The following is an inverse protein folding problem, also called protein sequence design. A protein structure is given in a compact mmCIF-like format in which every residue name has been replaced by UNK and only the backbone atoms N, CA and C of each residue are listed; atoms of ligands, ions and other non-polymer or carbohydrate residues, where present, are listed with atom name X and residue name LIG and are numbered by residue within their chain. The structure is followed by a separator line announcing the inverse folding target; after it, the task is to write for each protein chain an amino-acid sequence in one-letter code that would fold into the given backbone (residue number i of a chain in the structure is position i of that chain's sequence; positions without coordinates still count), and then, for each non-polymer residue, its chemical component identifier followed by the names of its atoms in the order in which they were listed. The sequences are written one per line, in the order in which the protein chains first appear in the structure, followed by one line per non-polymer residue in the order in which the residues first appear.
data_IF_475372088459
#
_entry.id   IF_475372088459
#
_cell.length_a   1.000
_cell.length_b   1.000
_cell.length_c   1.000
_cell.angle_alpha   90.00
_cell.angle_beta   90.00
_cell.angle_gamma   90.00
#
_symmetry.space_group_name_H-M   'P 1'
#
loop_
_entity.id
_entity.type
_entity.pdbx_description
1 polymer ?
#
# COMPACT_ATOMS: atom_id res chain seq x y z
N UNK A 1 -2.04 15.05 66.43
CA UNK A 1 -1.11 14.38 65.68
C UNK A 1 -1.48 13.86 64.85
N UNK A 2 -1.79 13.57 63.38
CA UNK A 2 -1.43 14.72 62.14
C UNK A 2 -2.22 15.17 61.62
N UNK A 3 -1.77 16.49 61.22
CA UNK A 3 -2.54 16.88 60.09
C UNK A 3 -2.17 16.48 58.41
N UNK A 4 -3.00 16.31 57.48
CA UNK A 4 -2.62 16.38 56.42
C UNK A 4 -3.34 16.88 54.78
N UNK A 5 -3.54 17.84 54.84
CA UNK A 5 -3.41 18.66 53.47
C UNK A 5 -4.63 18.16 52.51
N UNK A 6 -5.88 18.34 52.20
CA UNK A 6 -6.95 18.80 51.43
C UNK A 6 -7.06 19.68 50.74
N UNK A 7 -5.63 20.05 49.72
CA UNK A 7 -5.53 21.32 49.00
C UNK A 7 -5.52 20.80 47.40
N UNK A 8 -5.61 20.11 46.59
CA UNK A 8 -4.94 19.96 45.53
C UNK A 8 -6.37 19.79 44.09
N UNK A 9 -7.37 19.51 44.61
CA UNK A 9 -8.77 19.27 43.38
C UNK A 9 -9.77 20.47 43.07
N UNK A 10 -9.31 21.75 43.55
CA UNK A 10 -10.43 22.37 43.20
C UNK A 10 -9.75 23.55 42.25
N UNK A 11 -8.96 23.75 41.79
CA UNK A 11 -8.14 24.74 41.03
C UNK A 11 -8.06 24.57 39.38
N UNK A 12 -8.19 22.85 39.61
CA UNK A 12 -8.03 22.14 38.12
C UNK A 12 -9.68 22.63 37.20
N UNK A 13 -10.83 22.72 38.28
CA UNK A 13 -12.01 22.23 38.09
C UNK A 13 -12.46 23.94 37.55
N UNK A 14 -12.26 24.70 38.30
CA UNK A 14 -12.21 26.30 37.99
C UNK A 14 -11.60 27.10 36.59
N UNK A 15 -10.47 26.29 36.02
CA UNK A 15 -10.29 26.91 35.20
C UNK A 15 -10.72 26.65 33.83
N UNK A 16 -11.68 25.80 33.15
CA UNK A 16 -12.69 25.75 32.62
C UNK A 16 -13.98 26.85 32.41
N UNK A 17 -14.04 27.34 33.14
CA UNK A 17 -15.16 28.70 32.66
C UNK A 17 -14.99 30.05 32.81
N UNK A 18 -14.79 30.72 31.56
CA UNK A 18 -15.18 31.67 30.98
C UNK A 18 -13.91 32.08 29.57
N UNK A 19 -14.04 30.97 29.02
CA UNK A 19 -14.38 31.35 27.17
C UNK A 19 -15.09 31.87 26.73
N UNK A 20 -15.26 33.85 27.24
CA UNK A 20 -16.21 34.28 26.04
C UNK A 20 -16.13 34.46 24.97
N UNK A 21 -16.59 33.18 23.60
CA UNK A 21 -15.67 33.54 22.40
C UNK A 21 -16.20 34.52 21.57
N UNK A 22 -15.53 34.73 20.76
CA UNK A 22 -15.35 36.13 19.69
C UNK A 22 -15.70 35.37 18.40
N UNK A 23 -16.22 36.34 17.65
CA UNK A 23 -16.33 35.97 16.29
C UNK A 23 -15.13 34.99 15.37
N UNK A 24 -13.88 35.73 15.97
CA UNK A 24 -12.81 34.87 15.48
C UNK A 24 -12.32 33.59 15.59
N UNK A 25 -13.46 33.17 16.69
CA UNK A 25 -12.94 31.69 17.65
C UNK A 25 -13.21 30.74 16.37
N UNK A 26 -13.57 30.76 15.50
CA UNK A 26 -13.80 29.24 14.71
C UNK A 26 -12.66 28.86 14.22
N UNK A 27 -11.56 29.68 14.09
CA UNK A 27 -10.45 29.35 13.43
C UNK A 27 -9.81 28.64 14.29
N UNK A 28 -9.25 27.40 14.28
CA UNK A 28 -8.44 26.80 14.94
C UNK A 28 -6.70 26.25 13.90
N UNK A 29 -5.68 26.24 14.60
CA UNK A 29 -4.12 25.57 13.98
C UNK A 29 -4.76 24.13 14.02
N UNK A 30 -3.58 23.09 13.54
CA UNK A 30 -3.51 21.91 14.29
C UNK A 30 -2.86 22.09 15.08
N UNK A 31 -1.63 22.82 16.11
CA UNK A 31 -1.06 23.07 16.99
C UNK A 31 -1.67 23.23 17.87
N UNK A 32 -2.79 24.29 18.14
CA UNK A 32 -3.93 24.44 19.01
C UNK A 32 -4.86 23.72 19.42
N UNK A 33 -5.78 22.64 18.05
CA UNK A 33 -6.10 21.55 18.27
C UNK A 33 -5.47 20.49 19.39
N UNK A 34 -4.29 20.49 19.09
CA UNK A 34 -3.43 19.58 19.78
C UNK A 34 -3.21 19.73 21.27
N UNK A 35 -2.88 21.26 21.71
CA UNK A 35 -3.42 21.94 23.15
C UNK A 35 -4.44 21.29 23.61
N UNK A 36 -5.60 21.78 23.00
CA UNK A 36 -7.00 22.44 23.19
C UNK A 36 -7.33 20.60 23.68
N UNK A 37 -7.08 19.76 23.15
CA UNK A 37 -7.84 18.38 22.86
C UNK A 37 -6.81 16.95 23.22
N UNK A 38 -7.50 16.28 24.27
CA UNK A 38 -6.59 14.84 24.45
C UNK A 38 -6.66 14.01 23.40
N UNK A 39 -5.98 12.71 23.80
CA UNK A 39 -5.67 11.89 22.75
C UNK A 39 -7.19 11.25 22.59
N UNK A 40 -7.90 10.89 23.95
CA UNK A 40 -9.34 10.64 23.98
C UNK A 40 -10.30 11.46 22.87
N UNK A 41 -10.50 12.71 22.97
CA UNK A 41 -11.08 13.45 22.61
C UNK A 41 -11.19 13.20 20.90
N UNK A 42 -9.45 13.51 20.60
CA UNK A 42 -9.33 13.07 19.08
C UNK A 42 -10.21 11.98 18.71
N UNK A 43 -9.86 10.87 19.26
CA UNK A 43 -10.92 9.61 18.67
C UNK A 43 -11.77 9.78 18.41
N UNK A 44 -12.76 10.40 19.43
CA UNK A 44 -14.12 10.96 19.70
C UNK A 44 -14.62 11.89 18.58
N UNK A 45 -13.44 12.30 18.14
CA UNK A 45 -13.86 13.58 16.39
C UNK A 45 -13.33 12.40 15.21
N UNK A 46 -12.60 11.77 15.18
CA UNK A 46 -11.91 10.83 14.40
C UNK A 46 -13.48 9.95 14.06
N UNK A 47 -13.84 9.18 14.85
CA UNK A 47 -15.23 7.97 15.33
C UNK A 47 -16.17 9.36 14.73
N UNK A 48 -16.83 9.74 15.07
CA UNK A 48 -17.82 11.21 14.56
C UNK A 48 -17.93 11.35 12.88
N UNK A 49 -16.46 11.54 12.36
CA UNK A 49 -16.22 12.16 11.18
C UNK A 49 -16.44 11.06 10.50
N UNK A 50 -15.56 9.58 10.71
CA UNK A 50 -15.65 8.89 9.73
C UNK A 50 -17.05 7.56 9.82
N UNK A 51 -17.74 8.34 10.65
CA UNK A 51 -19.41 7.80 10.69
C UNK A 51 -20.35 8.39 9.47
N UNK A 52 -19.92 9.67 9.85
CA UNK A 52 -20.86 10.41 8.97
C UNK A 52 -20.41 10.34 7.48
N UNK A 53 -18.54 10.11 7.60
CA UNK A 53 -18.76 10.10 5.62
C UNK A 53 -18.60 8.60 5.36
N UNK A 54 -18.77 8.14 6.02
CA UNK A 54 -19.50 6.20 5.97
C UNK A 54 -20.94 6.80 4.88
N UNK A 55 -21.86 7.08 6.15
CA UNK A 55 -23.34 7.06 5.90
C UNK A 55 -23.48 7.63 5.09
N UNK A 56 -22.83 9.33 5.31
CA UNK A 56 -23.42 10.02 3.66
C UNK A 56 -23.09 9.45 2.35
N UNK A 57 -21.90 8.68 2.09
CA UNK A 57 -21.17 8.22 0.52
C UNK A 57 -22.10 6.96 0.23
N UNK A 58 -22.56 6.07 1.46
CA UNK A 58 -23.69 5.57 1.03
C UNK A 58 -24.95 6.21 0.28
N UNK A 59 -25.17 7.17 1.24
CA UNK A 59 -26.58 7.36 0.36
C UNK A 59 -26.34 8.40 -0.73
N UNK A 60 -24.76 8.24 -1.13
CA UNK A 60 -24.37 9.14 -2.70
C UNK A 60 -24.19 10.64 -2.15
N UNK A 61 -23.89 11.31 -0.95
CA UNK A 61 -23.83 12.47 -0.71
C UNK A 61 -22.11 13.01 -0.66
N UNK A 62 -21.56 13.48 -1.21
CA UNK A 62 -20.32 13.74 -1.08
C UNK A 62 -19.67 14.40 0.31
N UNK A 63 -18.59 14.59 1.09
CA UNK A 63 -18.54 15.11 2.06
C UNK A 63 -17.13 16.20 1.99
N UNK A 64 -17.62 17.32 2.34
CA UNK A 64 -16.23 18.53 1.97
C UNK A 64 -15.58 18.15 3.48
N UNK A 65 -14.19 18.33 2.98
CA UNK A 65 -13.12 18.41 4.54
C UNK A 65 -12.14 19.91 3.81
N UNK A 66 -13.18 20.78 4.54
CA UNK A 66 -12.74 22.10 4.48
C UNK A 66 -11.02 22.80 4.25
N UNK A 67 -10.70 22.85 3.11
CA UNK A 67 -9.11 23.16 3.26
C UNK A 67 -8.28 22.36 2.74
N UNK A 68 -8.79 21.05 2.71
CA UNK A 68 -7.97 19.83 2.59
C UNK A 68 -8.65 19.00 1.13
N UNK A 69 -10.19 18.66 0.83
CA UNK A 69 -10.86 18.36 -0.40
C UNK A 69 -11.91 17.75 -0.31
N UNK A 70 -12.21 17.19 -1.14
CA UNK A 70 -13.58 16.33 -1.02
C UNK A 70 -14.03 14.42 -0.98
N UNK A 71 -14.26 14.45 -0.21
CA UNK A 71 -14.85 12.54 -0.27
C UNK A 71 -15.74 12.17 -1.36
N UNK A 72 -16.67 11.74 -1.60
CA UNK A 72 -17.37 11.14 -2.59
C UNK A 72 -17.09 9.58 -3.10
N UNK A 73 -18.19 9.22 -3.57
CA UNK A 73 -18.30 7.78 -3.62
C UNK A 73 -17.72 7.41 -4.69
N UNK A 74 -17.52 6.05 -5.26
CA UNK A 74 -16.87 5.48 -6.72
C UNK A 74 -17.74 4.17 -6.80
N UNK A 75 -18.60 3.65 -7.50
CA UNK A 75 -19.09 2.66 -8.05
C UNK A 75 -18.79 2.01 -8.78
N UNK A 76 -18.11 0.93 -8.53
CA UNK A 76 -17.20 -0.32 -9.35
C UNK A 76 -17.66 -1.76 -9.22
N UNK A 77 -17.26 -2.14 -10.52
CA UNK A 77 -17.70 -3.85 -10.65
C UNK A 77 -16.94 -4.40 -9.78
N UNK A 78 -16.92 -4.95 -9.10
CA UNK A 78 -15.64 -6.19 -8.80
C UNK A 78 -16.07 -7.84 -8.88
N UNK A 79 -15.71 -8.63 -8.99
CA UNK A 79 -15.95 -10.07 -9.39
C UNK A 79 -14.93 -10.56 -7.63
N UNK A 80 -15.94 -11.60 -6.91
CA UNK A 80 -15.76 -12.20 -6.60
C UNK A 80 -15.83 -13.98 -6.70
N UNK A 81 -15.03 -14.66 -6.19
CA UNK A 81 -15.06 -16.27 -6.04
C UNK A 81 -15.18 -16.92 -4.83
N UNK A 82 -16.65 -17.75 -4.46
CA UNK A 82 -16.54 -18.55 -3.43
C UNK A 82 -16.88 -20.06 -4.01
N UNK A 83 -15.96 -20.37 -2.49
CA UNK A 83 -16.04 -21.86 -2.80
C UNK A 83 -17.12 -22.77 -2.18
N UNK A 84 -18.05 -23.41 -3.19
CA UNK A 84 -18.89 -24.13 -2.56
C UNK A 84 -18.27 -25.89 -3.14
N UNK A 85 -18.30 -26.04 -2.14
CA UNK A 85 -17.46 -27.98 -1.91
C UNK A 85 -16.26 -28.00 -2.71
N UNK A 86 -16.55 -28.68 -4.29
CA UNK A 86 -15.56 -28.96 -5.41
C UNK A 86 -15.62 -28.08 -6.47
N UNK A 87 -16.49 -26.94 -6.17
CA UNK A 87 -16.95 -26.10 -7.31
C UNK A 87 -17.04 -24.62 -6.23
N UNK A 88 -16.60 -23.93 -8.02
CA UNK A 88 -16.80 -22.19 -7.08
C UNK A 88 -17.65 -21.59 -8.02
N UNK A 89 -18.02 -20.38 -7.08
CA UNK A 89 -19.43 -19.54 -8.03
C UNK A 89 -18.76 -18.48 -7.51
N UNK A 90 -18.79 -17.24 -9.17
CA UNK A 90 -18.40 -16.36 -9.35
C UNK A 90 -19.50 -15.26 -9.41
N UNK A 91 -19.20 -14.22 -8.45
CA UNK A 91 -20.51 -13.36 -8.65
C UNK A 91 -20.07 -12.40 -8.91
N UNK A 92 -20.21 -11.22 -9.26
CA UNK A 92 -20.32 -9.93 -9.73
C UNK A 92 -20.79 -8.80 -8.50
N UNK A 93 -20.65 -7.83 -7.95
CA UNK A 93 -20.66 -6.99 -6.96
C UNK A 93 -20.44 -5.98 -7.47
N UNK A 94 -21.62 -5.25 -6.65
CA UNK A 94 -21.64 -3.54 -7.31
C UNK A 94 -21.10 -3.33 -6.27
N UNK A 95 -19.74 -2.84 -5.88
CA UNK A 95 -19.22 -2.04 -4.75
C UNK A 95 -19.29 -1.01 -4.87
N UNK A 96 -19.51 0.45 -3.72
CA UNK A 96 -19.27 1.91 -3.25
C UNK A 96 -17.99 1.66 -2.78
N UNK A 97 -17.18 2.79 -2.72
CA UNK A 97 -15.80 2.93 -2.13
C UNK A 97 -15.40 4.12 -2.01
N UNK A 98 -15.07 4.74 -1.21
CA UNK A 98 -14.85 6.19 -0.88
C UNK A 98 -13.36 6.53 -1.88
N UNK A 99 -13.50 7.90 -2.65
CA UNK A 99 -12.57 8.42 -3.27
C UNK A 99 -12.27 9.86 -2.96
N UNK A 100 -10.92 10.33 -2.84
CA UNK A 100 -10.75 11.93 -2.19
C UNK A 100 -10.37 12.12 -3.74
N UNK A 101 -10.64 13.81 -3.70
CA UNK A 101 -10.27 14.94 -4.39
C UNK A 101 -9.47 15.70 -3.96
N UNK A 102 -8.46 15.91 -3.94
CA UNK A 102 -8.01 17.76 -3.33
C UNK A 102 -8.54 18.73 -3.90
N UNK A 103 -9.33 19.58 -3.08
CA UNK A 103 -9.72 20.48 -3.28
C UNK A 103 -9.32 21.87 -2.16
N UNK A 104 -9.09 22.83 -2.23
CA UNK A 104 -8.87 23.88 -1.33
C UNK A 104 -9.83 24.92 -0.81
N UNK A 105 -10.76 24.87 -1.91
CA UNK A 105 -12.17 25.92 -1.64
C UNK A 105 -13.34 25.08 -2.63
N UNK A 106 -14.27 25.17 -2.33
CA UNK A 106 -15.37 24.54 -3.07
C UNK A 106 -15.84 25.95 -3.83
N UNK A 107 -15.32 25.96 -5.25
CA UNK A 107 -15.65 27.12 -6.25
C UNK A 107 -17.29 26.73 -6.89
N UNK A 108 -17.87 27.36 -7.83
CA UNK A 108 -19.28 27.20 -8.28
C UNK A 108 -19.20 25.70 -9.02
N UNK A 109 -18.57 25.17 -9.98
CA UNK A 109 -18.04 24.35 -10.70
C UNK A 109 -18.08 23.02 -9.65
N UNK A 110 -17.69 22.79 -8.82
CA UNK A 110 -17.18 21.90 -7.76
C UNK A 110 -18.81 21.59 -6.85
N UNK A 111 -19.42 22.66 -6.61
CA UNK A 111 -20.92 22.85 -6.32
C UNK A 111 -21.11 21.87 -7.08
N UNK A 112 -21.74 22.11 -8.67
CA UNK A 112 -22.00 21.35 -9.79
C UNK A 112 -21.82 20.04 -9.57
N UNK A 113 -20.38 19.45 -9.78
CA UNK A 113 -20.39 18.27 -10.07
C UNK A 113 -19.97 17.70 -9.04
N UNK A 114 -20.62 17.85 -7.32
CA UNK A 114 -20.96 16.91 -6.22
C UNK A 114 -22.14 17.88 -5.44
N UNK A 115 -23.47 17.34 -6.30
CA UNK A 115 -24.56 17.73 -6.22
C UNK A 115 -24.96 17.47 -4.34
N UNK A 116 -25.59 18.22 -3.07
CA UNK A 116 -25.88 17.64 -2.05
C UNK A 116 -24.90 17.22 -1.08
N UNK A 117 -23.32 17.86 -1.70
CA UNK A 117 -22.25 18.34 -0.48
C UNK A 117 -22.28 18.23 0.86
N UNK A 118 -22.01 18.10 1.40
CA UNK A 118 -22.18 18.51 2.86
C UNK A 118 -21.44 19.35 3.30
N UNK A 119 -21.39 20.21 4.03
CA UNK A 119 -20.43 21.19 4.10
C UNK A 119 -20.03 21.04 5.29
N UNK A 120 -19.05 21.98 5.89
CA UNK A 120 -18.62 22.10 7.19
C UNK A 120 -19.75 22.34 8.33
N UNK A 121 -20.63 22.78 8.27
CA UNK A 121 -21.68 23.41 9.31
C UNK A 121 -22.35 22.34 9.25
N UNK A 122 -22.78 21.65 8.21
CA UNK A 122 -23.64 20.44 8.11
C UNK A 122 -23.09 19.10 9.06
N UNK A 123 -21.57 18.81 8.29
CA UNK A 123 -20.83 17.71 9.02
C UNK A 123 -21.11 18.15 10.64
N UNK A 124 -20.16 18.87 11.33
CA UNK A 124 -20.78 19.14 12.48
C UNK A 124 -21.87 19.42 13.25
N UNK A 125 -23.12 19.51 12.73
CA UNK A 125 -24.15 18.89 13.24
C UNK A 125 -24.39 17.37 13.13
N UNK A 126 -24.12 16.65 11.75
CA UNK A 126 -24.33 15.17 11.94
C UNK A 126 -23.39 14.84 12.60
N UNK A 127 -21.78 14.85 12.96
CA UNK A 127 -20.79 14.52 13.72
C UNK A 127 -21.28 14.78 15.08
N UNK A 128 -21.43 16.16 15.83
CA UNK A 128 -22.25 16.27 16.68
C UNK A 128 -23.72 14.75 17.61
N UNK A 129 -24.19 14.65 17.10
CA UNK A 129 -25.66 13.44 16.82
C UNK A 129 -24.72 12.51 17.14
N UNK A 130 -23.43 11.81 16.37
CA UNK A 130 -22.90 10.89 16.35
C UNK A 130 -22.45 10.95 17.65
N UNK A 131 -21.34 11.95 18.13
CA UNK A 131 -20.78 11.89 19.74
C UNK A 131 -20.97 12.12 20.89
N UNK A 132 -22.63 12.41 20.59
CA UNK A 132 -23.09 13.07 22.35
C UNK A 132 -22.87 12.24 23.17
N UNK A 133 -22.86 10.67 22.89
CA UNK A 133 -22.74 9.77 24.19
C UNK A 133 -22.01 10.39 24.95
N UNK A 134 -20.71 10.89 24.18
CA UNK A 134 -18.86 10.70 24.65
C UNK A 134 -18.81 12.02 25.33
N UNK A 135 -19.61 13.43 24.66
CA UNK A 135 -19.19 14.33 25.10
C UNK A 135 -20.17 15.40 24.83
N UNK A 136 -20.08 16.06 25.63
CA UNK A 136 -21.34 17.65 25.88
C UNK A 136 -21.13 18.33 25.11
N UNK A 137 -20.30 18.22 24.03
CA UNK A 137 -19.95 19.81 23.18
C UNK A 137 -20.90 20.34 22.38
N UNK A 138 -20.92 21.90 22.65
CA UNK A 138 -22.13 22.44 21.37
C UNK A 138 -21.43 22.61 20.61
N UNK A 139 -22.36 22.39 19.01
CA UNK A 139 -22.06 22.50 17.65
C UNK A 139 -20.78 23.20 17.16
N UNK A 140 -20.53 24.71 17.83
CA UNK A 140 -19.70 25.71 17.94
C UNK A 140 -18.10 25.10 18.35
N UNK A 141 -18.08 24.17 19.24
CA UNK A 141 -16.84 23.48 19.81
C UNK A 141 -17.03 22.60 18.78
N UNK A 142 -17.56 21.84 18.36
CA UNK A 142 -17.73 20.48 17.49
C UNK A 142 -17.08 21.30 16.20
N UNK A 143 -17.44 22.28 15.44
CA UNK A 143 -17.17 22.66 14.39
C UNK A 143 -15.50 23.28 14.37
N UNK A 144 -15.18 23.85 15.34
CA UNK A 144 -13.82 24.55 15.38
C UNK A 144 -13.03 22.95 15.92
N UNK A 145 -13.35 22.07 16.34
CA UNK A 145 -12.31 20.51 16.66
C UNK A 145 -12.41 20.10 15.23
N UNK A 146 -13.59 19.88 14.62
CA UNK A 146 -13.53 19.65 13.35
C UNK A 146 -12.56 20.15 12.38
N UNK A 147 -12.34 21.48 12.57
CA UNK A 147 -11.60 22.31 11.19
C UNK A 147 -10.17 21.76 11.86
N UNK A 148 -9.85 21.74 13.31
CA UNK A 148 -8.62 21.34 13.83
C UNK A 148 -7.83 20.52 13.26
N UNK A 149 -8.87 19.09 13.66
CA UNK A 149 -8.49 17.53 13.29
C UNK A 149 -8.59 17.38 11.62
N UNK A 150 -9.34 17.99 10.49
CA UNK A 150 -8.86 18.08 8.83
C UNK A 150 -7.54 18.94 9.22
N UNK A 151 -6.99 20.11 9.99
CA UNK A 151 -5.85 20.99 9.97
C UNK A 151 -5.03 19.78 9.65
N UNK A 152 -4.99 19.18 11.29
CA UNK A 152 -3.70 18.29 11.80
C UNK A 152 -3.65 16.54 10.68
N UNK A 153 -4.92 16.35 9.79
CA UNK A 153 -5.14 15.15 9.05
C UNK A 153 -4.18 15.70 7.78
N UNK A 154 -4.19 17.31 7.48
CA UNK A 154 -3.30 17.81 6.37
C UNK A 154 -2.09 17.98 6.24
N UNK A 155 -1.74 18.13 8.09
CA UNK A 155 -0.33 18.73 8.13
C UNK A 155 0.34 17.23 8.27
N UNK A 156 -0.57 15.87 8.59
CA UNK A 156 0.54 14.50 8.74
C UNK A 156 0.44 14.05 7.31
N UNK A 157 -0.77 14.19 6.73
CA UNK A 157 -0.05 13.75 4.93
C UNK A 157 0.66 14.25 4.16
N UNK A 158 1.13 15.89 4.70
CA UNK A 158 2.10 16.76 4.06
C UNK A 158 3.30 16.56 4.37
N UNK A 159 3.51 16.73 5.86
CA UNK A 159 4.74 16.25 6.80
C UNK A 159 5.27 14.82 6.72
N UNK A 160 4.53 14.21 7.19
CA UNK A 160 5.20 13.16 7.49
C UNK A 160 4.97 11.88 5.72
N UNK A 161 3.90 12.48 5.20
CA UNK A 161 3.60 11.76 3.60
C UNK A 161 2.82 10.61 3.91
N UNK A 162 1.68 10.55 5.15
CA UNK A 162 0.86 9.83 5.18
C UNK A 162 -0.19 10.17 6.78
N UNK A 163 -1.30 10.05 6.40
CA UNK A 163 -1.98 10.42 7.69
C UNK A 163 -3.08 8.83 8.10
N UNK A 164 -2.81 8.51 8.65
CA UNK A 164 -4.23 7.36 9.52
C UNK A 164 -5.30 7.53 10.61
N UNK A 165 -5.75 8.99 10.71
CA UNK A 165 -6.77 9.79 11.49
C UNK A 165 -8.08 9.22 11.11
N UNK A 166 -8.00 8.88 9.99
CA UNK A 166 -9.70 8.47 9.34
C UNK A 166 -9.27 6.84 9.05
N UNK A 167 -8.37 6.14 9.49
CA UNK A 167 -8.22 4.64 9.16
C UNK A 167 -9.48 3.79 8.80
N UNK A 168 -10.19 4.45 10.16
CA UNK A 168 -11.97 3.67 9.48
C UNK A 168 -12.10 4.06 8.04
N UNK A 169 -12.35 4.70 7.49
CA UNK A 169 -12.47 5.18 6.03
C UNK A 169 -11.80 4.98 4.84
N UNK A 170 -9.96 5.23 5.41
CA UNK A 170 -8.87 4.63 4.47
C UNK A 170 -7.77 5.76 5.24
N UNK A 171 -6.35 5.75 4.37
CA UNK A 171 -5.42 6.19 4.62
C UNK A 171 -4.92 7.07 3.99
N UNK A 172 -4.83 8.31 4.11
CA UNK A 172 -4.47 9.45 3.26
C UNK A 172 -3.08 9.28 3.34
N UNK A 173 -2.01 9.37 1.82
CA UNK A 173 -0.88 9.75 1.43
C UNK A 173 -0.84 10.55 0.66
N UNK A 174 0.50 11.22 0.92
CA UNK A 174 0.96 12.48 -0.12
C UNK A 174 2.37 11.83 -0.75
N UNK A 175 2.39 12.59 -2.31
CA UNK A 175 3.63 11.90 -3.00
C UNK A 175 4.35 13.48 -3.53
N UNK A 176 5.55 14.14 -2.81
CA UNK A 176 5.51 15.53 -2.83
C UNK A 176 6.27 15.61 -4.69
N UNK A 177 5.89 16.38 -5.93
CA UNK A 177 6.34 16.58 -6.59
C UNK A 177 7.20 17.57 -7.10
N UNK A 178 7.33 18.46 -6.13
CA UNK A 178 8.03 19.75 -5.99
C UNK A 178 8.75 19.51 -4.47
N UNK A 179 9.85 20.65 -4.47
CA UNK A 179 10.03 21.46 -3.11
C UNK A 179 10.03 22.15 -2.68
N UNK A 180 9.77 22.72 -1.14
CA UNK A 180 9.18 24.00 -1.48
C UNK A 180 9.75 24.81 0.38
N UNK A 181 10.13 25.68 0.38
CA UNK A 181 10.49 26.47 1.63
C UNK A 181 9.43 26.25 2.65
N UNK A 182 8.36 26.87 2.36
CA UNK A 182 7.01 27.42 3.14
C UNK A 182 5.93 25.74 3.11
N UNK A 183 5.15 25.77 4.09
CA UNK A 183 4.09 24.79 4.47
C UNK A 183 3.30 24.23 2.82
N UNK A 184 2.59 25.68 2.80
CA UNK A 184 2.08 25.84 1.41
C UNK A 184 2.49 25.25 -0.12
N UNK A 185 3.93 25.78 -0.01
CA UNK A 185 4.23 24.95 -1.06
C UNK A 185 4.57 23.68 -1.18
N UNK A 186 4.37 23.03 -0.12
CA UNK A 186 4.72 21.47 -0.43
C UNK A 186 3.08 20.60 0.29
N UNK A 187 2.42 21.81 0.26
CA UNK A 187 0.62 21.08 -0.07
C UNK A 187 0.47 21.36 -1.40
N UNK A 188 0.98 22.47 -2.00
CA UNK A 188 0.48 22.70 -3.44
C UNK A 188 1.52 21.98 -4.26
N UNK A 189 2.84 21.26 -3.73
CA UNK A 189 3.16 20.45 -4.55
C UNK A 189 2.97 19.31 -4.49
N UNK A 190 2.04 18.76 -3.78
CA UNK A 190 1.51 17.27 -3.06
C UNK A 190 0.98 16.81 -4.12
N UNK A 191 0.45 15.52 -4.27
CA UNK A 191 -0.05 14.58 -4.88
C UNK A 191 -0.87 14.23 -3.81
N UNK A 192 -1.71 13.95 -3.31
CA UNK A 192 -2.49 13.50 -1.94
C UNK A 192 -4.10 12.77 -2.92
N UNK A 193 -3.80 11.20 -2.11
CA UNK A 193 -4.91 10.60 -2.51
C UNK A 193 -5.24 9.74 -1.41
N UNK A 194 -6.02 9.18 -1.18
CA UNK A 194 -7.00 8.30 -0.11
C UNK A 194 -6.82 6.88 -0.65
N UNK A 195 -6.44 5.76 0.47
CA UNK A 195 -6.43 4.75 0.15
C UNK A 195 -7.60 3.81 0.66
N UNK A 196 -8.39 4.08 0.06
CA UNK A 196 -9.95 3.54 0.74
C UNK A 196 -10.32 1.92 1.44
N UNK A 197 -10.72 2.29 2.92
CA UNK A 197 -10.37 0.45 3.32
C UNK A 197 -12.21 0.25 3.60
N UNK A 198 -12.69 1.29 2.93
CA UNK A 198 -14.81 1.58 2.75
C UNK A 198 -14.75 0.66 1.67
N UNK A 199 -15.62 -0.25 1.89
CA UNK A 199 -16.53 -0.82 0.69
C UNK A 199 -17.81 -1.21 1.18
N UNK A 200 -18.58 -0.64 0.47
CA UNK A 200 -20.46 -1.24 0.61
C UNK A 200 -21.14 -1.89 -0.83
N UNK A 201 -20.92 -3.24 0.09
CA UNK A 201 -21.92 -3.92 -1.58
C UNK A 201 -22.97 -3.68 -1.53
N UNK A 202 -23.43 -2.89 -2.91
CA UNK A 202 -25.09 -2.15 -3.10
C UNK A 202 -25.74 -3.55 -4.05
N UNK A 203 -25.15 -4.52 -4.88
CA UNK A 203 -25.68 -5.48 -5.36
C UNK A 203 -24.72 -6.69 -5.18
N UNK A 204 -25.08 -7.79 -5.92
CA UNK A 204 -24.38 -9.45 -5.49
C UNK A 204 -25.26 -9.96 -7.07
N UNK A 205 -24.33 -10.10 -7.75
CA UNK A 205 -25.52 -11.04 -9.02
C UNK A 205 -24.85 -12.27 -9.42
N UNK A 206 -24.86 -13.44 -8.75
CA UNK A 206 -24.73 -14.57 -9.37
C UNK A 206 -24.43 -14.62 -10.86
N UNK A 207 -22.93 -14.81 -11.10
CA UNK A 207 -22.68 -14.76 -12.95
C UNK A 207 -22.18 -16.28 -13.49
N UNK A 208 -21.54 -17.21 -12.49
CA UNK A 208 -21.63 -18.63 -13.03
C UNK A 208 -21.05 -19.55 -11.93
N UNK A 209 -20.90 -20.73 -12.68
CA UNK A 209 -20.36 -21.86 -11.53
C UNK A 209 -19.09 -22.23 -12.33
N UNK A 210 -17.77 -22.65 -11.49
CA UNK A 210 -16.92 -23.28 -13.02
C UNK A 210 -15.94 -24.17 -11.48
N UNK A 211 -15.49 -25.01 -11.95
CA UNK A 211 -14.32 -26.06 -11.34
C UNK A 211 -13.35 -25.33 -11.95
N UNK A 212 -12.28 -25.02 -10.55
CA UNK A 212 -10.91 -24.60 -10.60
C UNK A 212 -9.82 -25.67 -11.14
N UNK A 213 -9.26 -24.80 -12.18
CA UNK A 213 -7.83 -25.97 -12.93
C UNK A 213 -7.20 -26.08 -12.13
N UNK A 214 -6.54 -27.79 -12.51
CA UNK A 214 -5.33 -28.07 -11.72
C UNK A 214 -4.30 -27.98 -12.78
N UNK A 215 -3.56 -27.25 -12.51
CA UNK A 215 -2.51 -27.38 -13.49
C UNK A 215 -1.17 -28.36 -13.32
N UNK A 216 -0.53 -28.58 -14.89
CA UNK A 216 0.45 -29.18 -14.26
C UNK A 216 2.40 -29.07 -13.49
N UNK A 217 2.18 -27.46 -14.10
CA UNK A 217 3.14 -26.81 -14.16
C UNK A 217 2.52 -25.00 -13.33
N UNK A 218 3.56 -24.54 -12.41
CA UNK A 218 3.39 -23.01 -12.68
C UNK A 218 3.29 -22.05 -13.86
N UNK A 219 3.44 -22.61 -14.74
CA UNK A 219 3.22 -21.23 -15.99
C UNK A 219 1.81 -21.94 -17.35
N UNK A 220 1.35 -22.60 -17.33
CA UNK A 220 0.28 -23.03 -17.64
C UNK A 220 -0.83 -21.49 -17.74
N UNK A 221 -1.55 -21.11 -16.99
CA UNK A 221 -2.01 -19.92 -16.93
C UNK A 221 -1.59 -19.04 -17.68
N UNK A 222 -0.23 -18.66 -17.63
CA UNK A 222 0.54 -17.32 -18.42
C UNK A 222 0.66 -18.04 -20.11
N UNK A 223 0.37 -19.80 -20.29
CA UNK A 223 0.50 -20.03 -21.86
C UNK A 223 -0.85 -19.51 -22.14
N UNK A 224 -1.84 -19.72 -21.12
CA UNK A 224 -3.37 -19.26 -21.49
C UNK A 224 -3.43 -17.70 -22.18
N UNK A 225 -2.89 -17.39 -21.01
CA UNK A 225 -2.97 -15.72 -21.34
C UNK A 225 -2.31 -14.64 -21.96
N UNK A 226 -0.95 -15.30 -22.71
CA UNK A 226 0.25 -14.77 -23.24
C UNK A 226 0.43 -15.82 -24.18
N UNK A 227 0.00 -16.66 -24.83
CA UNK A 227 0.83 -17.44 -25.72
C UNK A 227 1.96 -18.25 -25.14
N UNK A 228 2.66 -19.00 -26.03
CA UNK A 228 4.10 -20.18 -25.71
C UNK A 228 4.60 -18.87 -24.99
N UNK A 229 5.51 -20.18 -24.16
CA UNK A 229 7.11 -19.15 -23.43
C UNK A 229 7.80 -18.74 -24.52
N UNK A 230 8.44 -18.08 -24.35
CA UNK A 230 9.67 -17.29 -25.49
C UNK A 230 10.84 -18.12 -24.64
N UNK A 231 10.94 -18.35 -23.64
CA UNK A 231 12.40 -18.76 -23.57
C UNK A 231 11.80 -19.75 -22.16
N UNK A 232 12.71 -20.58 -21.77
CA UNK A 232 12.91 -21.46 -21.00
C UNK A 232 14.37 -21.45 -20.22
N UNK A 233 15.07 -20.65 -18.99
CA UNK A 233 15.98 -20.59 -18.28
C UNK A 233 16.32 -21.29 -17.08
N UNK A 234 17.38 -21.58 -17.36
CA UNK A 234 17.76 -22.39 -16.05
C UNK A 234 18.97 -21.79 -14.94
N UNK A 235 18.35 -20.65 -13.98
CA UNK A 235 19.46 -20.12 -13.54
C UNK A 235 20.25 -20.73 -11.92
N UNK A 236 21.72 -20.74 -12.13
CA UNK A 236 22.76 -21.12 -11.06
C UNK A 236 22.95 -20.69 -9.94
N UNK A 237 21.69 -21.08 -9.39
CA UNK A 237 21.64 -20.69 -7.22
C UNK A 237 23.12 -20.01 -6.90
N UNK A 238 23.94 -20.87 -7.10
CA UNK A 238 25.09 -20.93 -6.66
C UNK A 238 26.09 -19.97 -7.10
N UNK A 239 26.00 -19.94 -8.39
CA UNK A 239 26.91 -18.86 -9.13
C UNK A 239 26.24 -17.35 -8.77
N UNK A 240 24.93 -17.49 -8.91
CA UNK A 240 24.68 -15.94 -8.72
C UNK A 240 24.48 -15.49 -7.02
N UNK A 241 24.81 -16.38 -5.97
CA UNK A 241 24.86 -16.34 -4.75
C UNK A 241 26.19 -15.68 -4.79
N UNK A 242 27.61 -16.39 -5.63
CA UNK A 242 28.81 -15.91 -5.29
C UNK A 242 28.66 -14.31 -5.42
N UNK A 243 28.09 -14.53 -6.75
CA UNK A 243 27.95 -12.85 -7.31
C UNK A 243 27.34 -11.94 -6.06
N UNK A 244 26.39 -12.20 -5.52
CA UNK A 244 26.02 -11.18 -4.74
C UNK A 244 26.92 -11.39 -3.05
N UNK A 245 28.07 -11.74 -2.98
CA UNK A 245 28.58 -12.40 -2.12
C UNK A 245 28.26 -12.87 -0.88
N UNK A 246 27.46 -13.95 -1.26
CA UNK A 246 27.06 -14.69 0.29
C UNK A 246 27.90 -16.15 0.00
N UNK A 247 27.99 -16.47 1.26
CA UNK A 247 29.12 -17.74 1.78
C UNK A 247 27.90 -18.91 0.77
N UNK A 248 28.91 -19.91 0.43
CA UNK A 248 28.38 -20.87 -0.26
C UNK A 248 28.67 -22.15 0.64
N UNK A 249 29.28 -22.07 1.22
CA UNK A 249 30.11 -23.45 2.19
C UNK A 249 28.83 -24.20 2.79
N UNK A 250 27.97 -23.67 3.34
CA UNK A 250 26.45 -24.17 3.62
C UNK A 250 25.54 -24.40 2.64
N UNK A 251 25.46 -24.02 1.44
CA UNK A 251 24.46 -24.16 0.01
C UNK A 251 25.21 -25.41 -0.63
N UNK A 252 26.67 -25.82 -0.55
CA UNK A 252 27.32 -27.06 -1.06
C UNK A 252 27.05 -27.79 -0.62
N UNK A 253 27.18 -27.80 0.81
CA UNK A 253 26.61 -29.13 1.10
C UNK A 253 25.40 -29.68 1.63
N UNK A 254 24.44 -28.87 1.66
CA UNK A 254 23.46 -29.57 1.60
C UNK A 254 22.08 -29.34 0.36
N UNK A 255 22.17 -28.47 -0.44
CA UNK A 255 21.46 -28.49 -1.67
C UNK A 255 21.93 -29.88 -2.85
N UNK A 256 21.19 -30.68 -3.11
CA UNK A 256 21.21 -32.36 -4.19
C UNK A 256 21.60 -31.05 -5.59
N UNK A 257 22.43 -31.63 -6.77
CA UNK A 257 22.56 -30.78 -7.91
C UNK A 257 21.44 -30.39 -8.19
N UNK A 258 20.69 -30.73 -8.30
CA UNK A 258 19.06 -30.64 -9.71
C UNK A 258 18.53 -29.34 -8.47
N UNK A 259 18.52 -29.37 -6.92
CA UNK A 259 18.07 -27.89 -6.56
C UNK A 259 19.23 -26.57 -6.56
N UNK A 260 19.66 -26.96 -7.50
CA UNK A 260 20.87 -25.57 -7.51
C UNK A 260 20.27 -25.18 -8.52
N UNK A 261 19.96 -25.33 -9.33
CA UNK A 261 19.08 -24.83 -10.53
C UNK A 261 17.51 -24.12 -10.31
N UNK A 262 17.44 -22.73 -10.81
CA UNK A 262 16.01 -22.48 -10.39
C UNK A 262 15.11 -22.47 -11.70
N UNK A 263 14.51 -23.55 -12.42
CA UNK A 263 13.49 -23.12 -13.76
C UNK A 263 12.95 -21.75 -13.31
N UNK A 264 12.84 -21.21 -14.74
CA UNK A 264 12.10 -19.83 -15.15
C UNK A 264 11.69 -19.85 -16.96
N UNK A 265 10.14 -19.61 -16.74
CA UNK A 265 9.39 -19.60 -17.94
C UNK A 265 9.12 -18.17 -18.07
N UNK A 266 9.64 -18.03 -19.79
CA UNK A 266 9.76 -16.05 -19.95
C UNK A 266 8.62 -16.42 -20.65
N UNK A 267 7.53 -14.88 -20.76
CA UNK A 267 6.06 -14.96 -21.47
C UNK A 267 5.98 -13.45 -22.13
N UNK A 268 5.90 -13.13 -22.94
CA UNK A 268 6.16 -11.95 -23.51
C UNK A 268 4.44 -11.39 -23.37
N UNK A 269 3.79 -10.16 -22.80
CA UNK A 269 2.39 -9.66 -22.94
C UNK A 269 2.78 -8.39 -23.40
N UNK A 270 1.76 -8.00 -23.39
CA UNK A 270 1.25 -6.73 -23.96
C UNK A 270 1.78 -5.75 -23.25
N UNK A 271 2.81 -4.03 -23.92
CA UNK A 271 3.00 -3.44 -22.78
C UNK A 271 1.84 -2.22 -23.45
N UNK A 272 1.88 -1.01 -22.23
CA UNK A 272 1.03 -0.52 -22.28
C UNK A 272 2.44 0.96 -23.43
N UNK A 273 3.36 0.83 -23.30
CA UNK A 273 4.13 1.57 -23.76
C UNK A 273 4.41 1.20 -25.19
N UNK A 274 4.22 1.87 -26.48
CA UNK A 274 4.02 1.77 -27.63
C UNK A 274 6.08 1.03 -27.73
N UNK A 275 6.57 1.61 -27.45
CA UNK A 275 8.47 1.42 -27.36
C UNK A 275 9.04 0.36 -26.22
N UNK A 276 8.34 -0.38 -25.77
CA UNK A 276 8.75 -1.09 -24.76
C UNK A 276 7.45 -2.69 -24.75
N UNK A 277 8.22 -3.93 -24.48
CA UNK A 277 7.52 -4.86 -24.05
C UNK A 277 7.76 -5.29 -22.71
N UNK A 278 6.48 -6.37 -22.33
CA UNK A 278 6.22 -6.64 -21.20
C UNK A 278 6.92 -8.03 -20.41
N UNK A 279 8.21 -8.41 -20.40
CA UNK A 279 8.25 -9.54 -19.97
C UNK A 279 7.63 -9.87 -18.81
N UNK A 280 7.62 -11.15 -19.04
CA UNK A 280 6.95 -11.84 -17.27
C UNK A 280 7.89 -12.98 -17.16
N UNK A 281 8.52 -13.38 -16.13
CA UNK A 281 9.33 -14.28 -15.45
C UNK A 281 8.41 -15.08 -14.43
N UNK A 282 8.13 -16.53 -14.71
CA UNK A 282 7.73 -17.08 -14.03
C UNK A 282 8.83 -18.30 -13.49
N UNK A 283 9.03 -18.83 -12.00
CA UNK A 283 9.22 -19.45 -11.36
C UNK A 283 8.42 -20.81 -11.31
N UNK A 284 8.83 -22.41 -11.97
CA UNK A 284 8.77 -23.57 -11.41
C UNK A 284 9.46 -24.78 -10.96
N UNK A 285 8.36 -25.03 -9.58
CA UNK A 285 9.16 -25.53 -8.75
C UNK A 285 9.57 -25.53 -7.50
N UNK A 286 9.23 -24.13 -7.01
CA UNK A 286 9.71 -23.29 -5.72
C UNK A 286 8.09 -23.83 -4.86
N UNK A 287 7.53 -23.83 -5.20
CA UNK A 287 6.57 -24.68 -4.34
C UNK A 287 6.64 -25.61 -3.56
N UNK A 288 7.24 -26.71 -4.05
CA UNK A 288 8.02 -27.89 -3.36
C UNK A 288 8.24 -27.62 -2.27
N UNK A 289 9.38 -26.48 -1.94
CA UNK A 289 9.61 -26.18 -0.65
C UNK A 289 8.34 -25.82 0.09
N UNK A 290 7.51 -25.31 -0.22
CA UNK A 290 6.53 -25.09 0.86
C UNK A 290 5.55 -25.83 1.38
N UNK A 291 5.28 -27.00 0.48
CA UNK A 291 4.29 -27.93 0.25
C UNK A 291 4.79 -28.89 1.48
N UNK A 292 5.85 -29.05 1.52
CA UNK A 292 6.43 -29.74 2.87
C UNK A 292 5.64 -29.63 4.39
N UNK A 293 6.26 -28.05 5.06
CA UNK A 293 5.89 -27.74 6.02
C UNK A 293 5.06 -27.06 5.97
N UNK A 294 3.74 -26.39 4.70
CA UNK A 294 2.44 -24.95 5.00
C UNK A 294 1.44 -25.62 3.91
N UNK A 295 1.43 -26.89 3.53
CA UNK A 295 0.37 -27.11 2.97
C UNK A 295 0.00 -26.18 1.18
N UNK A 296 0.69 -25.02 1.17
CA UNK A 296 0.64 -24.08 0.04
C UNK A 296 2.20 -23.86 -0.18
N UNK A 297 2.37 -24.15 -1.23
CA UNK A 297 3.56 -23.81 -1.53
C UNK A 297 3.87 -22.15 -2.34
N UNK A 298 4.88 -21.58 -2.75
CA UNK A 298 5.22 -20.11 -3.54
C UNK A 298 5.76 -20.73 -4.73
N UNK A 299 5.30 -19.51 -5.76
CA UNK A 299 6.52 -19.58 -7.01
C UNK A 299 5.96 -17.44 -7.23
N UNK A 300 7.33 -17.56 -7.66
CA UNK A 300 8.02 -16.28 -7.77
C UNK A 300 7.64 -15.79 -9.33
N UNK A 301 6.89 -14.56 -9.44
CA UNK A 301 6.42 -13.65 -10.67
C UNK A 301 7.53 -12.65 -10.62
N UNK A 302 7.94 -12.16 -11.71
CA UNK A 302 8.94 -11.00 -12.50
C UNK A 302 8.46 -10.32 -13.43
N UNK A 303 7.57 -9.13 -13.18
CA UNK A 303 7.81 -8.51 -14.45
C UNK A 303 7.82 -7.03 -14.56
N UNK A 304 8.80 -7.39 -15.71
CA UNK A 304 9.46 -6.36 -16.30
C UNK A 304 9.27 -5.50 -17.80
N UNK A 305 9.42 -4.29 -18.05
CA UNK A 305 9.30 -3.59 -19.03
C UNK A 305 10.70 -3.14 -19.21
N UNK A 306 10.86 -3.72 -20.95
CA UNK A 306 12.06 -3.93 -21.60
C UNK A 306 11.92 -2.83 -22.98
N UNK A 307 13.26 -2.65 -23.38
CA UNK A 307 12.79 -2.04 -24.45
C UNK A 307 13.08 -3.16 -25.74
N UNK A 308 11.88 -2.41 -27.12
CA UNK A 308 11.79 -3.75 -28.00
C UNK A 308 12.63 -4.49 -28.60
N UNK A 309 13.74 -3.06 -28.65
CA UNK A 309 15.51 -3.91 -29.54
C UNK A 309 16.49 -4.44 -28.77
N UNK A 310 15.61 -5.17 -27.54
CA UNK A 310 16.95 -5.91 -26.81
C UNK A 310 16.36 -7.41 -27.70
N UNK A 311 17.61 -8.34 -27.13
CA UNK A 311 17.57 -9.64 -27.94
C UNK A 311 16.62 -10.23 -26.90
N UNK A 312 16.14 -11.70 -27.47
CA UNK A 312 15.89 -12.69 -26.77
C UNK A 312 16.33 -13.60 -26.30
N UNK A 313 17.89 -13.39 -26.56
CA UNK A 313 18.75 -14.26 -26.17
C UNK A 313 18.61 -14.84 -24.52
N UNK A 314 18.73 -15.90 -24.30
CA UNK A 314 19.06 -16.35 -22.81
C UNK A 314 19.85 -16.15 -22.06
N UNK A 315 21.03 -15.45 -22.48
CA UNK A 315 22.06 -14.76 -21.18
C UNK A 315 21.21 -13.64 -21.31
N UNK A 316 20.91 -12.78 -21.90
CA UNK A 316 20.80 -11.06 -21.52
C UNK A 316 19.48 -11.58 -21.02
N UNK A 317 18.33 -12.48 -21.02
CA UNK A 317 17.34 -12.51 -20.50
C UNK A 317 17.12 -12.88 -19.10
N UNK A 318 18.28 -14.18 -19.09
CA UNK A 318 19.32 -14.63 -17.31
C UNK A 318 19.74 -13.37 -16.74
N UNK A 319 20.44 -12.50 -17.12
CA UNK A 319 21.11 -11.37 -16.88
C UNK A 319 20.12 -10.14 -15.92
N UNK A 320 18.60 -9.99 -16.69
CA UNK A 320 18.11 -9.24 -15.93
C UNK A 320 17.02 -9.66 -15.03
N UNK A 321 17.24 -11.04 -14.86
CA UNK A 321 16.29 -12.14 -13.94
C UNK A 321 16.62 -12.58 -12.72
N UNK A 322 18.12 -12.83 -12.90
CA UNK A 322 18.79 -13.60 -11.83
C UNK A 322 18.93 -13.64 -10.02
N UNK A 323 19.24 -12.04 -10.32
CA UNK A 323 19.63 -11.67 -8.86
C UNK A 323 18.43 -11.28 -8.16
N UNK A 324 16.96 -10.79 -8.72
CA UNK A 324 15.45 -10.44 -8.37
C UNK A 324 15.25 -11.92 -7.85
N UNK A 325 15.00 -12.79 -8.56
CA UNK A 325 14.73 -14.13 -7.99
C UNK A 325 15.25 -15.00 -7.44
N UNK A 326 16.92 -14.94 -7.26
CA UNK A 326 17.99 -15.53 -6.36
C UNK A 326 17.38 -14.52 -4.89
N UNK A 327 17.32 -13.25 -5.01
CA UNK A 327 17.12 -12.69 -3.98
C UNK A 327 15.72 -13.21 -3.19
N UNK A 328 14.38 -12.98 -3.63
CA UNK A 328 13.52 -13.82 -3.68
C UNK A 328 13.77 -15.10 -3.03
N UNK A 329 14.61 -16.24 -3.46
CA UNK A 329 14.43 -17.06 -2.68
C UNK A 329 15.13 -17.37 -1.57
N UNK A 330 16.06 -16.78 -1.32
CA UNK A 330 16.85 -16.01 -0.28
C UNK A 330 15.40 -16.19 0.80
N UNK A 331 14.79 -14.64 0.43
CA UNK A 331 14.21 -14.66 1.39
C UNK A 331 12.91 -16.11 1.81
N UNK A 332 12.47 -16.89 0.78
CA UNK A 332 11.72 -17.85 0.73
C UNK A 332 12.76 -18.84 1.81
N UNK A 333 14.03 -19.27 1.15
CA UNK A 333 14.49 -19.92 2.56
C UNK A 333 14.82 -19.69 3.66
N UNK A 334 15.07 -18.35 4.08
CA UNK A 334 14.77 -17.88 5.50
C UNK A 334 13.63 -17.82 6.19
N UNK A 335 12.63 -17.67 5.66
CA UNK A 335 11.11 -18.21 5.89
C UNK A 335 11.00 -19.54 6.60
N UNK A 336 10.80 -19.30 7.90
CA UNK A 336 10.32 -20.73 8.72
C UNK A 336 9.50 -21.71 8.08
N UNK A 337 8.60 -21.11 7.51
CA UNK A 337 7.06 -22.51 6.55
C UNK A 337 7.31 -22.40 5.25
N UNK A 338 8.98 -21.56 4.57
CA UNK A 338 9.10 -21.90 3.26
C UNK A 338 8.26 -20.91 2.35
N UNK A 339 6.93 -19.77 3.22
CA UNK A 339 6.19 -18.92 2.50
C UNK A 339 6.64 -17.61 2.39
N UNK A 340 6.45 -16.66 1.27
CA UNK A 340 6.70 -15.49 1.64
C UNK A 340 4.96 -15.04 2.11
N UNK A 341 5.54 -13.92 2.35
CA UNK A 341 4.12 -12.89 3.29
C UNK A 341 4.51 -11.57 2.19
N UNK A 342 3.26 -10.72 2.02
CA UNK A 342 3.43 -9.02 1.08
C UNK A 342 4.48 -8.33 2.10
N UNK A 343 5.46 -7.61 1.48
CA UNK A 343 5.67 -6.73 2.51
C UNK A 343 7.38 -6.98 2.70
N UNK A 344 7.38 -8.63 2.18
CA UNK A 344 8.91 -8.78 2.63
C UNK A 344 9.66 -8.38 1.53
N UNK A 345 11.21 -7.89 1.82
CA UNK A 345 11.92 -7.25 1.29
C UNK A 345 13.53 -7.95 1.78
N UNK A 346 14.48 -7.57 0.71
CA UNK A 346 16.00 -7.57 0.78
C UNK A 346 16.92 -6.78 -0.20
N UNK A 347 17.33 -6.20 0.82
CA UNK A 347 18.28 -5.55 0.07
C UNK A 347 19.43 -6.38 -0.70
N UNK A 348 19.81 -6.18 -1.84
CA UNK A 348 21.09 -6.51 -2.22
C UNK A 348 22.68 -5.56 -1.70
N UNK A 349 22.56 -4.60 -1.87
CA UNK A 349 23.17 -3.51 -1.93
C UNK A 349 23.78 -3.11 -3.08
N UNK A 350 23.41 -3.48 -4.06
CA UNK A 350 24.29 -3.37 -5.77
C UNK A 350 22.98 -3.86 -6.62
N UNK A 351 22.79 -3.20 -7.87
CA UNK A 351 21.97 -3.08 -8.92
C UNK A 351 21.42 -4.72 -8.65
N UNK A 352 19.78 -4.44 -8.90
CA UNK A 352 19.24 -6.13 -8.72
C UNK A 352 19.90 -6.51 -10.69
N UNK A 353 19.36 -5.70 -11.31
CA UNK A 353 19.61 -5.35 -12.78
C UNK A 353 20.82 -5.32 -13.60
N UNK A 354 21.52 -6.29 -13.74
CA UNK A 354 23.05 -5.95 -14.61
C UNK A 354 22.63 -5.73 -15.34
N UNK A 355 23.52 -4.48 -15.80
CA UNK A 355 23.80 -2.68 -16.96
C UNK A 355 22.91 -1.46 -16.70
N UNK A 356 22.20 -1.56 -15.87
CA UNK A 356 21.39 -0.72 -15.55
C UNK A 356 22.07 0.22 -14.72
N UNK A 357 22.72 1.17 -15.64
CA UNK A 357 23.74 2.07 -15.07
C UNK A 357 23.14 3.42 -13.91
N UNK A 358 21.46 3.32 -14.25
CA UNK A 358 20.59 3.77 -12.99
C UNK A 358 20.56 2.97 -11.92
N UNK A 359 21.79 3.06 -10.77
CA UNK A 359 21.69 2.56 -9.75
C UNK A 359 20.81 2.54 -8.66
N UNK A 360 19.40 2.79 -9.28
CA UNK A 360 18.45 3.18 -8.26
C UNK A 360 18.02 2.10 -7.46
N UNK A 361 17.78 0.95 -8.15
CA UNK A 361 17.12 -0.44 -7.87
C UNK A 361 18.01 -1.34 -7.66
N UNK A 362 18.05 -1.70 -5.99
CA UNK A 362 18.94 -2.54 -4.90
C UNK A 362 18.49 -3.51 -4.20
N UNK A 363 16.52 -3.28 -3.75
CA UNK A 363 15.86 -4.06 -3.18
C UNK A 363 14.56 -5.03 -3.77
N UNK A 364 14.68 -5.99 -3.49
CA UNK A 364 13.50 -6.66 -4.11
C UNK A 364 12.57 -6.42 -2.68
N UNK A 365 11.21 -6.76 -2.94
CA UNK A 365 10.13 -6.26 -2.16
C UNK A 365 8.75 -7.40 -3.08
N UNK A 366 7.91 -7.99 -2.12
CA UNK A 366 7.65 -8.58 -2.60
C UNK A 366 5.92 -8.68 -2.23
N UNK A 367 5.19 -8.44 -3.42
CA UNK A 367 4.02 -7.85 -3.28
C UNK A 367 2.73 -9.58 -3.94
N UNK A 368 1.62 -9.07 -3.96
CA UNK A 368 0.77 -10.72 -4.27
C UNK A 368 0.29 -10.20 -5.93
N UNK A 369 0.58 -11.31 -6.29
CA UNK A 369 0.27 -11.08 -7.86
C UNK A 369 -0.93 -11.05 -8.06
N UNK A 370 -1.45 -10.59 -8.91
CA UNK A 370 -2.81 -9.84 -9.03
C UNK A 370 -3.54 -10.09 -10.05
N UNK A 371 -2.66 -10.55 -11.19
CA UNK A 371 -3.17 -11.43 -12.70
C UNK A 371 -4.08 -12.65 -12.04
N UNK A 372 -3.69 -13.63 -11.23
CA UNK A 372 -3.49 -14.91 -10.45
C UNK A 372 -3.76 -14.87 -9.49
N UNK A 373 -4.80 -14.09 -8.69
CA UNK A 373 -5.06 -14.31 -7.55
C UNK A 373 -4.95 -15.07 -6.45
N UNK A 374 -5.11 -15.18 -5.23
CA UNK A 374 -5.37 -16.50 -4.15
C UNK A 374 -4.65 -18.36 -4.51
N UNK A 375 -5.50 -19.37 -4.14
CA UNK A 375 -4.18 -20.40 -4.06
C UNK A 375 -4.37 -21.21 -5.46
N UNK A 376 -3.43 -21.36 -6.31
CA UNK A 376 -3.29 -22.63 -7.29
C UNK A 376 -3.14 -23.75 -7.12
N UNK A 377 -3.70 -24.60 -7.31
CA UNK A 377 -3.81 -25.91 -8.02
C UNK A 377 -3.18 -26.58 -8.50
N UNK A 378 -2.26 -27.26 -8.19
CA UNK A 378 -1.08 -28.25 -9.35
C UNK A 378 -1.43 -29.68 -8.79
N UNK A 379 -0.88 -30.32 -10.12
CA UNK A 379 -0.51 -32.31 -9.85
C UNK A 379 0.12 -32.08 -8.60
N UNK A 380 1.36 -31.38 -8.47
CA UNK A 380 2.22 -31.83 -7.40
C UNK A 380 1.43 -31.18 -5.80
N UNK A 381 0.56 -30.38 -5.23
CA UNK A 381 0.16 -29.79 -4.73
C UNK A 381 -0.31 -28.45 -4.67
N UNK A 382 -0.87 -27.40 -3.43
CA UNK A 382 -1.01 -26.02 -3.75
C UNK A 382 -0.01 -24.87 -3.92
N UNK A 383 -0.57 -23.83 -4.32
CA UNK A 383 0.79 -22.84 -4.27
C UNK A 383 -0.13 -21.22 -4.58
N UNK A 384 0.73 -20.13 -4.21
CA UNK A 384 0.22 -19.20 -4.58
C UNK A 384 1.06 -18.31 -5.18
N UNK A 385 1.21 -17.43 -5.91
CA UNK A 385 1.87 -16.48 -6.86
C UNK A 385 2.56 -15.61 -6.19
N UNK A 386 3.47 -14.80 -6.00
CA UNK A 386 4.06 -13.71 -5.30
C UNK A 386 4.57 -13.06 -6.60
N UNK A 387 4.38 -11.48 -6.66
CA UNK A 387 4.86 -10.94 -7.28
C UNK A 387 6.96 -10.29 -6.45
N UNK A 388 7.41 -10.07 -7.77
CA UNK A 388 8.86 -9.41 -7.46
C UNK A 388 8.63 -8.05 -7.88
N UNK A 389 9.02 -6.92 -7.22
CA UNK A 389 8.26 -6.04 -7.58
C UNK A 389 10.18 -5.18 -6.83
N UNK A 390 10.81 -4.27 -7.42
CA UNK A 390 11.88 -3.43 -6.98
C UNK A 390 11.98 -2.06 -6.42
N UNK A 391 12.51 -1.88 -5.35
CA UNK A 391 12.70 -1.03 -4.86
C UNK A 391 13.87 -0.27 -4.61
N UNK A 392 13.99 1.13 -4.51
CA UNK A 392 15.08 1.53 -4.08
C UNK A 392 15.63 2.08 -2.99
N UNK A 393 17.18 2.06 -2.59
CA UNK A 393 17.27 2.13 -1.47
C UNK A 393 16.70 3.44 -0.84
N UNK A 394 16.16 4.43 -0.80
CA UNK A 394 15.45 5.65 -0.48
C UNK A 394 14.13 4.89 -0.29
N UNK A 395 13.58 3.75 -0.97
CA UNK A 395 12.14 3.74 -0.60
C UNK A 395 12.33 2.63 -0.07
N UNK A 396 13.35 1.31 -0.21
CA UNK A 396 13.54 0.81 1.42
C UNK A 396 13.64 1.36 2.42
N UNK A 397 14.46 2.01 2.85
CA UNK A 397 14.22 2.62 4.16
C UNK A 397 13.77 3.43 4.78
N UNK A 398 12.64 3.93 3.96
CA UNK A 398 11.15 4.33 4.40
C UNK A 398 10.00 3.26 4.91
N UNK A 399 10.59 1.96 4.20
CA UNK A 399 9.42 0.83 4.67
C UNK A 399 9.55 0.31 6.29
N UNK A 400 10.52 0.89 7.21
CA UNK A 400 10.36 -0.07 8.61
C UNK A 400 9.29 1.06 9.23
N UNK A 401 9.35 2.43 8.87
CA UNK A 401 8.52 3.84 9.34
C UNK A 401 7.06 3.37 8.86
N UNK A 402 7.16 3.71 7.49
CA UNK A 402 5.90 4.12 6.91
C UNK A 402 5.02 2.75 6.83
N UNK A 403 5.07 1.20 7.10
CA UNK A 403 5.13 -0.31 7.21
C UNK A 403 5.41 -0.12 5.70
N UNK A 404 5.36 -1.92 5.70
CA UNK A 404 5.81 -2.48 4.17
C UNK A 404 4.06 -2.57 3.73
N UNK A 405 2.88 -2.58 4.15
CA UNK A 405 1.92 -2.87 3.99
C UNK A 405 1.56 -1.22 3.25
N UNK A 406 1.69 -0.20 3.92
CA UNK A 406 1.23 1.22 3.12
C UNK A 406 2.53 1.14 2.06
N UNK A 407 3.97 1.03 2.34
CA UNK A 407 4.76 0.96 1.28
C UNK A 407 4.23 0.23 -0.45
N UNK A 408 3.76 -0.46 -0.58
CA UNK A 408 2.57 -1.72 -1.42
C UNK A 408 1.54 -0.60 -1.60
N UNK A 409 0.93 -0.38 -0.87
CA UNK A 409 -0.53 0.46 -1.33
C UNK A 409 0.49 2.23 -2.11
N UNK A 410 1.31 2.95 -1.50
CA UNK A 410 1.90 3.64 -2.50
C UNK A 410 2.73 3.36 -3.55
N UNK A 411 2.82 2.12 -3.90
CA UNK A 411 3.49 1.20 -4.90
C UNK A 411 2.43 1.12 -5.63
N UNK A 412 1.72 0.89 -5.44
CA UNK A 412 -0.01 0.37 -6.76
C UNK A 412 -0.54 1.87 -6.95
N UNK A 413 -0.83 2.70 -6.53
CA UNK A 413 -0.83 4.16 -6.88
C UNK A 413 -0.29 5.21 -8.08
N UNK A 414 1.10 4.10 -8.31
CA UNK A 414 2.15 4.65 -9.62
C UNK A 414 2.08 3.30 -10.73
N UNK A 415 1.67 1.82 -10.25
CA UNK A 415 1.44 1.02 -11.02
C UNK A 415 2.54 0.46 -10.87
N UNK A 416 3.46 0.55 -9.73
CA UNK A 416 4.66 -0.05 -9.81
C UNK A 416 5.22 -1.55 -9.18
N UNK A 417 3.86 -1.51 -8.05
CA UNK A 417 3.73 -2.84 -6.93
C UNK A 417 3.82 -4.32 -8.44
N UNK A 418 3.10 -4.07 -9.14
CA UNK A 418 3.29 -4.91 -10.55
C UNK A 418 4.32 -5.55 -11.32
N UNK A 419 4.79 -4.20 -11.78
CA UNK A 419 5.76 -4.25 -12.79
C UNK A 419 6.79 -3.52 -12.64
N UNK A 420 8.06 -4.02 -12.96
CA UNK A 420 9.61 -3.06 -12.48
C UNK A 420 9.52 -2.31 -13.85
N UNK A 421 9.81 -1.34 -13.31
CA UNK A 421 10.46 0.00 -14.79
C UNK A 421 11.79 -0.10 -14.22
N UNK A 422 12.92 -0.34 -15.09
CA UNK A 422 14.15 -0.34 -15.13
C UNK A 422 14.96 1.47 -14.85
N UNK A 423 13.93 2.69 -15.73
CA UNK A 423 14.16 3.80 -15.74
C UNK A 423 13.35 4.71 -14.94
N UNK A 424 12.70 4.45 -13.32
CA UNK A 424 12.35 4.67 -12.81
C UNK A 424 12.71 5.77 -12.14
N UNK A 425 12.69 6.99 -11.73
CA UNK A 425 13.24 7.66 -10.33
C UNK A 425 12.41 6.83 -8.83
N UNK A 426 13.26 6.94 -8.24
CA UNK A 426 13.12 7.14 -6.87
C UNK A 426 11.12 7.99 -6.59
N UNK A 427 10.44 7.27 -5.83
CA UNK A 427 8.84 7.89 -5.54
C UNK A 427 8.93 8.61 -4.61
N UNK A 428 10.46 8.83 -4.00
CA UNK A 428 10.61 9.55 -2.50
C UNK A 428 11.86 10.66 -2.93
N UNK A 429 11.79 11.06 -4.34
CA UNK A 429 13.33 11.95 -4.65
C UNK A 429 13.54 12.92 -4.07
N UNK A 430 12.24 13.45 -4.31
CA UNK A 430 11.66 14.95 -3.72
C UNK A 430 10.83 14.80 -2.52
N UNK A 431 10.41 13.72 -1.52
CA UNK A 431 9.82 13.96 -0.63
C UNK A 431 10.88 14.17 -0.04
N UNK A 432 11.51 14.97 0.39
CA UNK A 432 13.22 15.30 1.42
C UNK A 432 12.83 15.10 3.09
N UNK A 433 11.48 14.70 3.35
CA UNK A 433 10.57 14.93 4.67
C UNK A 433 10.16 13.74 4.93
N UNK A 434 10.00 12.92 3.56
CA UNK A 434 9.60 11.38 4.53
C UNK A 434 11.32 11.07 5.01
N UNK A 435 11.63 11.79 6.69
CA UNK A 435 12.28 11.09 7.29
C UNK A 435 13.64 11.12 7.68
N UNK A 436 14.10 12.38 8.39
CA UNK A 436 14.98 12.18 9.74
C UNK A 436 14.42 12.34 10.83
N UNK A 437 13.80 11.09 11.82
CA UNK A 437 14.02 11.55 13.47
C UNK A 437 15.19 11.98 13.35
N UNK A 438 15.77 12.52 14.04
CA UNK A 438 17.08 13.15 14.57
C UNK A 438 17.83 12.13 15.77
N UNK A 439 17.30 10.74 15.65
CA UNK A 439 17.70 9.77 16.87
C UNK A 439 17.21 8.74 16.62
N UNK A 440 18.02 7.79 15.81
CA UNK A 440 18.60 6.32 16.16
C UNK A 440 19.53 5.62 15.41
N UNK A 441 20.47 5.33 15.93
CA UNK A 441 21.49 4.58 15.39
C UNK A 441 21.30 3.17 14.45
N UNK A 442 22.76 3.20 13.69
CA UNK A 442 23.02 1.79 13.12
C UNK A 442 22.34 1.10 13.04
N UNK A 443 21.24 -0.11 12.41
CA UNK A 443 21.11 -1.36 12.50
C UNK A 443 20.86 -2.00 11.18
N UNK A 444 21.39 -2.72 11.28
CA UNK A 444 21.84 -4.04 9.88
C UNK A 444 20.35 -4.32 9.73
N UNK A 445 19.33 -3.95 8.97
CA UNK A 445 17.98 -3.92 9.23
C UNK A 445 17.52 -5.04 7.94
N UNK A 446 17.56 -6.74 9.08
CA UNK A 446 16.96 -7.62 8.05
C UNK A 446 15.57 -7.22 8.48
N UNK A 447 14.48 -6.69 7.30
CA UNK A 447 13.02 -6.76 7.67
C UNK A 447 12.45 -8.23 7.50
N UNK A 448 12.90 -8.99 8.56
CA UNK A 448 12.00 -9.90 9.06
C UNK A 448 10.11 -10.25 9.38
#
# INVERSE_FOLDING_TARGET
MFEGSSTGDSKLQQQKSKFSYRKEDYKITWDEFLIETSEEERRIISFGISSVVSDSIIEGRPVFLEGFGVLYHKDQICEKVDSIQKEFELYSEDTRTIQFERCSDLVSYQREKYKGIIELSDLAVLVREKISFFVDWNERIVQRYIRGFIQLIKYEAIQFGISRRLSQIGVFYALHNRQGQEFFDWYSGADIFLISHFSHCISSKKVGRFVRPVFVNAWEPFEACCGKAIAMLSIDLVRELNELGYDQSALNANLAPAERMMLVSVFQAESKNPNKRKLIFVTDGLRQLGIDMSEVGTELILQIEVPLDGSNEGNELSMICSRPLVLSWVLLQGAKNKTLWSGAGLSASVPLFKDCTNQLLNTVFITPFTLIDGVQFATQGKFRYWNITALTENESDIVPIVSPKDMLEILKTRNLDQVVRLERSCLLAKSGVMMRPQHSLAAVHTVL
#
